data_IF_897931543405
#
_entry.id   IF_897931543405
#
_cell.length_a   1.000
_cell.length_b   1.000
_cell.length_c   1.000
_cell.angle_alpha   90.00
_cell.angle_beta   90.00
_cell.angle_gamma   90.00
#
_symmetry.space_group_name_H-M   'P 1'
#
loop_
_entity.id
_entity.type
_entity.pdbx_description
1 polymer ?
#
# COMPACT_ATOMS: atom_id res chain seq x y z
N UNK A 1 -62.63 -32.53 -27.77
CA UNK A 1 -61.75 -31.08 -28.32
C UNK A 1 -60.70 -31.49 -28.25
N UNK A 2 -59.85 -31.33 -29.91
CA UNK A 2 -59.00 -32.13 -30.28
C UNK A 2 -58.00 -31.12 -29.57
N UNK A 3 -57.07 -31.87 -28.87
CA UNK A 3 -55.46 -31.03 -28.47
C UNK A 3 -55.20 -30.78 -29.60
N UNK A 4 -54.98 -29.49 -30.01
CA UNK A 4 -54.07 -29.01 -30.40
C UNK A 4 -52.64 -28.91 -30.78
N UNK A 5 -52.18 -30.16 -31.29
CA UNK A 5 -50.54 -30.52 -30.63
C UNK A 5 -49.42 -29.23 -31.44
N UNK A 6 -49.95 -28.09 -31.95
CA UNK A 6 -49.34 -27.21 -32.51
C UNK A 6 -48.42 -25.91 -31.48
N UNK A 7 -49.77 -26.04 -30.04
CA UNK A 7 -49.42 -25.64 -29.17
C UNK A 7 -48.24 -26.46 -27.83
N UNK A 8 -48.33 -27.31 -28.30
CA UNK A 8 -47.26 -28.14 -27.35
C UNK A 8 -45.71 -28.09 -28.49
N UNK A 9 -45.74 -28.33 -29.25
CA UNK A 9 -44.66 -28.44 -30.20
C UNK A 9 -44.00 -26.50 -30.26
N UNK A 10 -44.78 -26.07 -29.98
CA UNK A 10 -44.46 -24.21 -29.86
C UNK A 10 -43.90 -23.83 -28.53
N UNK A 11 -44.20 -24.51 -27.18
CA UNK A 11 -43.76 -24.54 -25.92
C UNK A 11 -42.22 -25.60 -25.94
N UNK A 12 -41.97 -26.92 -26.77
CA UNK A 12 -41.02 -27.34 -26.49
C UNK A 12 -40.11 -27.01 -26.94
N UNK A 13 -40.38 -25.83 -28.53
CA UNK A 13 -39.62 -24.97 -29.58
C UNK A 13 -38.93 -24.00 -28.70
N UNK A 14 -40.02 -23.35 -28.14
CA UNK A 14 -39.57 -21.99 -27.47
C UNK A 14 -38.20 -22.33 -25.99
N UNK A 15 -38.13 -24.01 -25.70
CA UNK A 15 -37.87 -23.92 -24.22
C UNK A 15 -36.29 -24.82 -24.72
N UNK A 16 -36.41 -25.52 -25.92
CA UNK A 16 -34.94 -25.55 -26.64
C UNK A 16 -34.45 -24.52 -26.91
N UNK A 17 -34.54 -23.28 -27.60
CA UNK A 17 -34.63 -21.95 -27.94
C UNK A 17 -33.72 -21.56 -26.60
N UNK A 18 -34.11 -21.48 -25.72
CA UNK A 18 -34.20 -20.57 -24.59
C UNK A 18 -33.29 -21.03 -23.20
N UNK A 19 -33.81 -22.48 -23.52
CA UNK A 19 -32.23 -23.07 -22.44
C UNK A 19 -30.75 -22.74 -22.87
N UNK A 20 -29.78 -22.66 -23.70
CA UNK A 20 -28.65 -22.39 -24.16
C UNK A 20 -28.69 -21.08 -23.25
N UNK A 21 -29.89 -19.98 -23.65
CA UNK A 21 -28.82 -18.51 -23.08
C UNK A 21 -28.83 -18.73 -21.55
N UNK A 22 -30.11 -19.67 -20.93
CA UNK A 22 -30.21 -19.15 -19.90
C UNK A 22 -28.96 -19.91 -19.27
N UNK A 23 -28.55 -20.89 -19.14
CA UNK A 23 -27.25 -21.98 -18.65
C UNK A 23 -25.87 -20.77 -19.38
N UNK A 24 -25.74 -20.47 -20.34
CA UNK A 24 -25.05 -19.58 -20.48
C UNK A 24 -24.62 -18.21 -20.10
N UNK A 25 -25.84 -17.46 -19.50
CA UNK A 25 -26.15 -16.25 -18.52
C UNK A 25 -25.49 -16.71 -17.00
N UNK A 26 -25.99 -18.35 -16.81
CA UNK A 26 -25.93 -18.36 -15.25
C UNK A 26 -24.15 -18.74 -15.46
N UNK A 27 -23.70 -19.18 -16.70
CA UNK A 27 -22.11 -19.64 -17.17
C UNK A 27 -21.59 -18.06 -16.82
N UNK A 28 -22.35 -16.98 -17.20
CA UNK A 28 -21.31 -16.06 -17.18
C UNK A 28 -21.23 -15.50 -15.92
N UNK A 29 -22.23 -15.13 -15.21
CA UNK A 29 -22.39 -14.73 -13.37
C UNK A 29 -21.67 -15.64 -12.69
N UNK A 30 -21.58 -16.87 -12.87
CA UNK A 30 -20.90 -17.58 -11.73
C UNK A 30 -19.23 -17.41 -11.90
N UNK A 31 -18.97 -17.14 -13.61
CA UNK A 31 -17.15 -17.07 -13.46
C UNK A 31 -16.90 -15.44 -13.76
N UNK A 32 -17.88 -15.01 -13.47
CA UNK A 32 -17.98 -13.10 -12.96
C UNK A 32 -17.69 -12.99 -11.79
N UNK A 33 -18.64 -14.18 -10.95
CA UNK A 33 -18.74 -14.22 -9.49
C UNK A 33 -17.35 -14.82 -8.98
N UNK A 34 -17.19 -15.70 -9.29
CA UNK A 34 -15.51 -15.81 -9.28
C UNK A 34 -14.30 -15.50 -9.60
N UNK A 35 -14.45 -14.42 -10.50
CA UNK A 35 -13.23 -13.31 -10.39
C UNK A 35 -13.54 -12.39 -9.38
N UNK A 36 -14.82 -12.00 -8.87
CA UNK A 36 -14.94 -11.01 -8.37
C UNK A 36 -15.17 -11.27 -6.67
N UNK A 37 -14.24 -12.23 -5.71
CA UNK A 37 -13.72 -12.45 -4.76
C UNK A 37 -12.66 -11.23 -4.76
N UNK A 38 -13.10 -9.63 -4.65
CA UNK A 38 -12.62 -8.61 -4.12
C UNK A 38 -12.68 -8.89 -2.53
N UNK A 39 -11.89 -9.55 -2.02
CA UNK A 39 -11.96 -9.22 -0.42
C UNK A 39 -12.70 -7.93 0.43
N UNK A 40 -13.84 -8.36 0.74
CA UNK A 40 -14.29 -7.29 1.42
C UNK A 40 -13.81 -6.89 2.16
N UNK A 41 -12.68 -6.00 2.32
CA UNK A 41 -12.10 -5.55 3.50
C UNK A 41 -12.97 -4.83 4.20
N UNK A 42 -13.55 -5.00 5.56
CA UNK A 42 -14.18 -3.96 6.28
C UNK A 42 -13.62 -3.00 6.08
N UNK A 43 -14.74 -1.81 5.93
CA UNK A 43 -14.08 -0.63 5.06
C UNK A 43 -13.73 0.01 6.52
N UNK A 44 -12.31 0.87 6.14
CA UNK A 44 -11.76 1.28 7.93
C UNK A 44 -12.80 2.18 8.50
N UNK A 45 -13.80 2.26 9.13
CA UNK A 45 -14.39 2.75 9.91
C UNK A 45 -13.51 2.32 11.10
N UNK A 46 -12.43 3.38 11.26
CA UNK A 46 -11.77 3.30 12.54
C UNK A 46 -11.16 2.22 13.25
N UNK A 47 -9.50 2.04 12.39
CA UNK A 47 -8.36 1.06 13.52
C UNK A 47 -7.30 2.28 13.26
N UNK A 48 -7.20 3.65 13.88
CA UNK A 48 -6.21 4.53 13.64
C UNK A 48 -4.84 3.79 14.99
N UNK A 49 -5.29 3.18 15.73
CA UNK A 49 -4.36 2.37 16.90
C UNK A 49 -3.17 1.63 15.87
N UNK A 50 -3.66 0.89 15.26
CA UNK A 50 -2.25 0.18 14.28
C UNK A 50 -1.62 0.61 13.84
N UNK A 51 -2.22 1.57 13.02
CA UNK A 51 -1.73 2.23 11.84
C UNK A 51 -0.51 3.34 12.43
N UNK A 52 -0.90 3.63 13.59
CA UNK A 52 -0.64 4.61 14.36
C UNK A 52 0.70 4.24 15.13
N UNK A 53 0.91 2.99 15.64
CA UNK A 53 1.72 1.78 16.17
C UNK A 53 2.87 1.52 15.17
N UNK A 54 2.40 1.27 13.85
CA UNK A 54 3.44 0.99 12.54
C UNK A 54 4.32 2.67 12.17
N UNK A 55 3.77 3.78 12.72
CA UNK A 55 4.38 5.06 12.63
C UNK A 55 5.37 5.44 13.33
N UNK A 56 6.62 5.51 12.51
CA UNK A 56 7.46 5.77 13.37
C UNK A 56 8.23 7.40 12.79
N UNK A 57 8.74 8.26 13.62
CA UNK A 57 9.97 9.22 13.89
C UNK A 57 11.10 8.72 13.42
N UNK A 58 11.95 9.47 12.68
CA UNK A 58 13.42 9.44 12.23
C UNK A 58 13.97 10.35 12.72
N UNK A 59 15.21 10.77 13.18
CA UNK A 59 15.99 11.88 13.63
C UNK A 59 17.18 11.70 14.23
N UNK A 60 18.04 12.87 13.21
CA UNK A 60 19.47 12.72 13.12
C UNK A 60 20.00 13.97 14.25
N UNK A 61 19.11 14.65 14.62
CA UNK A 61 19.25 16.08 15.69
C UNK A 61 18.53 16.89 14.69
N UNK A 62 18.69 16.87 12.78
CA UNK A 62 18.89 18.04 12.20
C UNK A 62 17.99 18.43 11.46
N UNK A 63 16.99 16.95 11.56
CA UNK A 63 16.12 16.84 10.65
C UNK A 63 15.13 15.63 11.34
N UNK A 64 13.94 15.76 11.02
CA UNK A 64 12.71 14.77 10.95
C UNK A 64 12.17 14.53 10.29
N UNK A 65 12.15 13.10 9.99
CA UNK A 65 11.49 12.42 8.93
C UNK A 65 10.78 11.18 8.72
N UNK A 66 9.38 10.90 8.30
CA UNK A 66 8.46 9.91 8.80
C UNK A 66 8.79 8.68 7.91
N UNK A 67 9.02 7.31 9.07
CA UNK A 67 8.83 6.30 8.31
C UNK A 67 7.80 5.30 9.02
N UNK A 68 7.62 3.97 8.29
CA UNK A 68 6.48 2.90 8.39
C UNK A 68 7.00 1.57 8.38
N UNK A 69 7.02 0.88 10.11
CA UNK A 69 7.38 -0.35 10.27
C UNK A 69 7.03 -0.94 9.34
N UNK A 70 7.43 -2.09 8.79
CA UNK A 70 6.78 -3.27 8.06
C UNK A 70 7.89 -4.51 8.13
N UNK A 71 7.01 -5.34 7.55
CA UNK A 71 7.48 -7.17 8.03
C UNK A 71 8.25 -7.46 6.79
N UNK A 72 9.34 -7.52 6.39
CA UNK A 72 9.54 -8.54 4.96
C UNK A 72 10.31 -9.92 5.55
N UNK A 73 9.80 -11.13 4.89
CA UNK A 73 9.72 -11.79 5.07
C UNK A 73 11.73 -12.46 4.80
N UNK A 74 12.50 -11.99 4.51
CA UNK A 74 13.93 -12.35 4.26
C UNK A 74 14.23 -11.35 5.58
N UNK A 75 13.85 -10.67 5.69
CA UNK A 75 15.38 -9.46 6.58
C UNK A 75 14.59 -9.09 7.31
N UNK A 76 13.04 -9.37 8.27
CA UNK A 76 12.64 -9.21 9.32
C UNK A 76 11.76 -7.78 8.67
N UNK A 77 11.74 -7.85 10.67
CA UNK A 77 11.07 -5.96 10.68
C UNK A 77 11.70 -4.50 10.21
N UNK A 78 11.71 -3.83 9.33
CA UNK A 78 12.00 -3.18 8.68
C UNK A 78 11.19 -1.55 9.02
N UNK A 79 11.88 -0.57 8.47
CA UNK A 79 11.38 0.53 8.92
C UNK A 79 11.86 1.05 7.21
N UNK A 80 10.82 1.63 6.33
CA UNK A 80 10.90 2.19 5.20
C UNK A 80 10.92 3.58 5.66
N UNK A 81 11.68 4.48 4.48
CA UNK A 81 11.37 5.72 4.23
C UNK A 81 11.75 6.41 3.31
N UNK A 82 11.64 7.73 2.86
CA UNK A 82 11.87 8.27 1.88
C UNK A 82 13.87 8.54 1.93
N UNK A 83 14.51 8.29 1.04
CA UNK A 83 16.02 8.82 0.83
C UNK A 83 16.24 9.89 0.70
N UNK A 84 15.65 10.44 0.35
CA UNK A 84 16.47 11.91 -0.47
C UNK A 84 16.66 12.66 0.87
N UNK A 85 16.43 12.95 2.14
CA UNK A 85 16.87 13.72 3.01
C UNK A 85 17.19 12.77 4.04
N UNK A 86 18.01 11.72 3.74
CA UNK A 86 19.36 10.14 4.90
C UNK A 86 20.33 10.79 4.06
N UNK A 87 21.25 11.13 5.26
CA UNK A 87 22.88 10.91 4.59
C UNK A 87 23.22 8.98 5.02
N UNK A 88 23.71 9.10 3.91
CA UNK A 88 24.25 7.30 3.87
C UNK A 88 25.14 7.18 4.78
N UNK A 89 26.26 8.09 5.32
CA UNK A 89 27.14 7.30 5.90
C UNK A 89 26.15 7.77 7.21
N UNK A 90 25.63 8.65 7.72
CA UNK A 90 25.17 8.67 8.73
C UNK A 90 24.56 7.29 9.34
N UNK A 91 23.57 6.44 8.13
CA UNK A 91 22.83 5.49 8.37
C UNK A 91 23.45 4.47 8.71
N UNK A 92 24.87 4.33 7.90
CA UNK A 92 25.79 3.00 8.34
C UNK A 92 26.42 3.07 9.46
N UNK A 93 26.79 4.49 9.77
CA UNK A 93 27.25 4.71 11.45
C UNK A 93 26.21 4.63 12.28
N UNK A 94 25.13 4.04 12.02
CA UNK A 94 23.68 4.15 12.79
C UNK A 94 23.69 5.16 14.11
N UNK A 95 23.78 6.48 13.41
CA UNK A 95 23.93 7.81 14.01
C UNK A 95 21.84 8.37 14.07
N UNK A 96 21.32 7.51 13.68
CA UNK A 96 19.62 8.23 13.08
C UNK A 96 19.28 7.31 14.54
N UNK A 97 17.96 8.17 14.90
CA UNK A 97 17.47 7.81 16.49
C UNK A 97 16.12 7.67 15.70
N UNK A 98 15.65 6.50 16.19
CA UNK A 98 14.08 5.94 15.58
C UNK A 98 13.15 6.21 16.73
N UNK A 99 12.39 6.78 16.95
CA UNK A 99 11.17 7.00 18.06
C UNK A 99 9.84 5.87 17.29
N UNK A 100 9.34 5.49 17.97
CA UNK A 100 7.86 4.64 17.90
C UNK A 100 7.20 4.83 18.85
N UNK A 101 5.54 5.64 18.71
CA UNK A 101 4.86 5.95 19.70
C UNK A 101 4.87 6.92 20.15
N UNK A 102 6.01 8.00 20.02
CA UNK A 102 6.46 8.93 20.60
C UNK A 102 7.13 8.44 22.32
N UNK A 103 7.44 6.79 22.64
CA UNK A 103 7.49 6.20 23.71
C UNK A 103 9.02 6.25 23.86
N UNK A 104 9.25 5.05 22.89
CA UNK A 104 10.80 4.46 22.92
C UNK A 104 11.50 5.20 21.77
N UNK A 105 12.54 5.58 22.09
CA UNK A 105 13.73 5.36 20.99
C UNK A 105 14.79 4.01 20.90
N UNK A 106 14.70 3.83 19.58
CA UNK A 106 15.83 2.49 19.02
C UNK A 106 16.96 3.32 18.55
N UNK A 107 18.29 3.17 18.83
CA UNK A 107 18.90 2.96 18.04
C UNK A 107 18.86 1.20 16.28
N UNK A 108 18.78 1.84 15.10
CA UNK A 108 18.68 0.40 14.21
C UNK A 108 20.37 -0.27 14.16
N UNK A 109 19.93 -1.16 13.93
CA UNK A 109 21.14 -2.07 13.56
C UNK A 109 22.04 -1.83 12.60
N UNK A 110 21.80 -1.45 11.55
CA UNK A 110 21.47 -1.28 10.54
C UNK A 110 20.69 0.18 9.43
N UNK A 111 21.31 0.99 8.44
CA UNK A 111 20.65 1.11 8.01
C UNK A 111 21.34 1.76 6.50
N UNK A 112 20.75 1.91 5.56
CA UNK A 112 20.86 1.96 4.09
C UNK A 112 19.87 2.56 2.96
N UNK A 113 19.94 2.86 2.06
CA UNK A 113 18.37 3.17 0.75
C UNK A 113 19.22 2.67 -0.18
N UNK A 114 17.79 2.67 -1.42
CA UNK A 114 17.85 1.54 -2.71
C UNK A 114 17.82 2.90 -3.13
N UNK A 115 19.06 3.06 -4.23
CA UNK A 115 19.31 4.53 -4.62
C UNK A 115 18.72 4.85 -6.05
N UNK A 116 18.39 3.84 -6.58
CA UNK A 116 17.07 4.21 -7.96
C UNK A 116 15.64 4.30 -7.40
N UNK A 117 14.92 3.88 -6.17
CA UNK A 117 13.52 3.64 -5.73
C UNK A 117 13.31 4.67 -4.83
N UNK A 118 14.52 5.48 -4.50
CA UNK A 118 14.40 6.84 -3.27
C UNK A 118 13.85 6.20 -2.12
N UNK A 119 14.16 5.08 -1.72
CA UNK A 119 13.59 4.40 -0.23
C UNK A 119 14.91 4.18 0.78
N UNK A 120 14.71 4.98 1.77
CA UNK A 120 15.47 4.45 2.49
C UNK A 120 15.17 3.28 3.48
N UNK A 121 15.89 2.09 4.01
CA UNK A 121 15.57 1.67 4.97
C UNK A 121 16.40 1.58 6.05
N UNK A 122 15.81 0.92 7.18
CA UNK A 122 16.71 0.93 8.86
C UNK A 122 15.61 -0.59 9.36
N UNK A 123 17.00 -1.59 9.41
CA UNK A 123 16.54 -2.56 10.13
C UNK A 123 16.83 -2.55 11.89
N UNK A 124 15.89 -3.09 12.61
CA UNK A 124 15.64 -2.80 14.31
C UNK A 124 15.51 -4.41 14.76
N UNK A 125 15.59 -4.20 15.90
CA UNK A 125 15.15 -5.13 16.81
C UNK A 125 13.70 -4.30 17.62
N UNK A 126 12.32 -5.06 16.90
CA UNK A 126 11.47 -4.53 17.84
C UNK A 126 11.03 -5.01 18.96
N UNK A 127 10.55 -3.86 20.25
CA UNK A 127 9.55 -5.12 20.69
C UNK A 127 8.42 -5.32 20.37
N UNK A 128 7.80 -6.44 21.54
CA UNK A 128 6.49 -7.44 20.46
C UNK A 128 5.11 -6.71 20.82
N UNK A 129 5.53 -5.29 21.16
CA UNK A 129 3.59 -4.54 20.96
C UNK A 129 3.72 -3.71 19.95
N UNK A 130 4.83 -3.74 18.89
CA UNK A 130 4.88 -2.71 17.75
C UNK A 130 4.05 -4.03 16.50
N UNK A 131 3.07 -3.31 15.92
CA UNK A 131 2.45 -3.99 14.55
C UNK A 131 2.82 -3.37 12.93
N UNK A 132 3.74 -4.30 12.55
CA UNK A 132 4.04 -3.58 11.12
C UNK A 132 2.77 -3.65 10.41
N UNK A 133 2.79 -3.17 9.41
CA UNK A 133 1.87 -2.65 8.09
C UNK A 133 2.04 -4.13 7.50
N UNK A 134 0.95 -4.62 7.00
CA UNK A 134 1.20 -5.68 5.93
C UNK A 134 1.01 -4.77 4.40
N UNK A 135 2.19 -5.07 3.74
CA UNK A 135 1.92 -5.26 2.19
C UNK A 135 1.00 -5.15 1.41
N UNK A 136 0.55 -4.26 0.63
CA UNK A 136 -0.22 -4.82 -0.50
C UNK A 136 0.27 -5.61 -1.29
N UNK A 137 -0.31 -6.68 -2.04
CA UNK A 137 0.12 -7.63 -2.88
C UNK A 137 -0.51 -6.94 -3.97
N UNK A 138 -1.88 -5.87 -4.22
CA UNK A 138 -2.38 -5.47 -5.36
C UNK A 138 -1.61 -3.94 -5.93
N UNK A 139 -1.70 -4.12 -7.10
CA UNK A 139 -0.99 -2.28 -7.32
C UNK A 139 -2.02 -1.78 -7.46
N UNK A 140 -2.03 -0.83 -6.64
CA UNK A 140 -3.57 0.10 -7.05
C UNK A 140 -4.20 0.79 -7.76
N UNK A 141 -5.43 0.93 -8.28
CA UNK A 141 -6.06 1.47 -9.75
C UNK A 141 -5.81 3.13 -9.49
N UNK A 142 -5.87 3.79 -11.13
CA UNK A 142 -6.07 4.95 -11.03
C UNK A 142 -7.87 5.12 -10.93
N UNK A 143 -7.60 6.37 -9.79
CA UNK A 143 -8.82 6.67 -9.54
C UNK A 143 -9.10 6.10 -7.81
N UNK A 144 -8.09 5.15 -7.05
CA UNK A 144 -8.68 4.29 -6.31
C UNK A 144 -8.25 5.71 -4.98
N UNK A 145 -9.11 5.49 -4.12
CA UNK A 145 -8.77 5.95 -2.60
C UNK A 145 -7.66 5.59 -2.02
N UNK A 146 -6.71 6.22 -1.18
CA UNK A 146 -5.74 5.88 -0.82
C UNK A 146 -5.45 6.93 0.59
N UNK A 147 -4.86 6.20 1.88
CA UNK A 147 -4.55 7.13 2.81
C UNK A 147 -3.31 7.46 3.25
N UNK A 148 -2.91 8.28 4.02
CA UNK A 148 -1.28 8.32 4.42
C UNK A 148 -1.60 8.75 5.64
N UNK A 149 -0.83 8.39 6.71
CA UNK A 149 -0.71 8.84 8.33
C UNK A 149 1.20 9.15 8.59
N UNK A 150 1.14 10.44 9.39
CA UNK A 150 2.30 10.93 9.46
C UNK A 150 2.31 10.86 10.88
N UNK A 151 3.08 11.64 11.47
CA UNK A 151 3.29 12.04 13.04
C UNK A 151 3.95 13.44 13.42
N UNK A 152 2.96 14.59 13.21
CA UNK A 152 3.47 15.62 13.10
C UNK A 152 2.72 16.69 14.71
N UNK A 153 3.88 17.25 15.11
CA UNK A 153 4.15 17.73 16.52
C UNK A 153 3.39 16.89 17.57
N UNK A 154 3.62 15.83 17.55
CA UNK A 154 3.47 14.60 18.46
C UNK A 154 1.45 13.74 18.11
N UNK A 155 1.21 14.41 16.86
CA UNK A 155 0.00 14.01 16.74
C UNK A 155 -0.11 13.07 15.75
N UNK A 156 -1.07 12.30 15.91
CA UNK A 156 -1.37 11.60 14.05
C UNK A 156 -2.24 12.30 13.00
N UNK A 157 -1.52 12.68 12.45
CA UNK A 157 -2.38 13.19 11.28
C UNK A 157 -2.60 12.40 10.18
N UNK A 158 -4.07 11.80 9.66
CA UNK A 158 -4.17 10.82 8.49
C UNK A 158 -5.02 11.92 7.24
N UNK A 159 -4.46 11.86 5.97
CA UNK A 159 -5.24 12.33 5.13
C UNK A 159 -5.43 11.34 3.43
N UNK A 160 -6.80 11.42 3.08
CA UNK A 160 -7.16 10.78 1.94
C UNK A 160 -6.54 11.67 0.96
N UNK A 161 -6.43 10.48 -0.06
CA UNK A 161 -6.25 11.24 -1.46
C UNK A 161 -6.52 9.97 -2.72
N UNK A 162 -6.57 9.79 -3.73
CA UNK A 162 -6.37 9.71 -5.01
C UNK A 162 -4.94 9.02 -5.46
N UNK A 163 -4.67 7.53 -5.96
CA UNK A 163 -3.63 7.49 -6.59
C UNK A 163 -4.61 8.31 -8.32
N UNK A 164 -3.59 8.92 -8.80
CA UNK A 164 -3.86 9.54 -9.92
C UNK A 164 -3.11 8.89 -11.63
N UNK A 165 -2.02 8.47 -11.18
CA UNK A 165 -1.17 8.03 -12.38
C UNK A 165 -0.06 7.34 -12.21
N UNK A 166 0.57 6.48 -13.07
CA UNK A 166 2.22 5.67 -13.06
C UNK A 166 2.89 7.05 -13.86
N UNK A 167 4.21 6.86 -13.88
CA UNK A 167 5.51 7.06 -14.03
C UNK A 167 6.46 6.35 -14.20
N UNK A 168 6.85 5.70 -14.79
CA UNK A 168 8.18 5.28 -15.35
C UNK A 168 9.31 6.12 -15.19
N UNK A 169 10.11 5.83 -14.27
CA UNK A 169 11.10 6.87 -14.17
C UNK A 169 12.63 6.50 -15.30
N UNK A 170 13.60 7.54 -15.40
CA UNK A 170 14.19 7.07 -16.63
C UNK A 170 15.14 5.90 -15.94
N UNK A 171 15.20 5.71 -14.80
CA UNK A 171 16.04 4.13 -14.15
C UNK A 171 15.36 3.37 -14.04
N UNK A 172 14.03 3.09 -14.97
CA UNK A 172 13.41 2.01 -14.72
C UNK A 172 12.00 2.02 -13.39
N UNK A 173 12.47 2.85 -12.69
CA UNK A 173 11.51 2.77 -11.75
C UNK A 173 10.18 3.27 -11.66
N UNK A 174 9.09 2.49 -11.29
CA UNK A 174 7.77 2.34 -11.52
C UNK A 174 7.02 3.33 -10.01
N UNK A 175 7.08 5.14 -10.34
CA UNK A 175 6.73 5.58 -9.47
C UNK A 175 5.03 6.01 -9.68
N UNK A 176 4.09 5.93 -8.30
CA UNK A 176 2.73 6.32 -8.88
C UNK A 176 2.63 7.81 -8.60
N UNK A 177 1.69 8.52 -9.08
CA UNK A 177 1.48 10.02 -8.00
C UNK A 177 0.35 9.72 -7.42
N UNK A 178 0.37 10.21 -6.23
CA UNK A 178 -0.58 10.34 -5.07
C UNK A 178 -1.35 11.81 -5.36
N UNK A 179 -2.06 12.25 -5.48
CA UNK A 179 -2.95 13.44 -4.96
C UNK A 179 -3.82 13.46 -3.86
N UNK A 180 -2.98 13.90 -2.77
CA UNK A 180 -3.80 14.37 -1.55
C UNK A 180 -3.17 16.07 -1.27
N UNK A 181 -3.77 16.54 0.10
CA UNK A 181 -3.81 17.45 0.31
C UNK A 181 -2.29 17.47 1.86
N UNK A 182 -1.35 17.12 1.02
CA UNK A 182 -0.21 16.55 1.95
C UNK A 182 1.10 17.74 1.58
N UNK A 183 2.07 17.60 2.77
CA UNK A 183 2.90 18.70 2.41
C UNK A 183 4.67 17.41 2.58
N UNK A 184 5.28 18.34 2.97
CA UNK A 184 6.88 17.95 2.45
C UNK A 184 7.13 17.30 3.92
N UNK A 185 6.83 17.51 4.63
CA UNK A 185 6.95 16.76 6.19
C UNK A 185 5.90 15.20 6.26
N UNK A 186 5.39 14.66 4.77
CA UNK A 186 4.82 13.84 5.18
C UNK A 186 5.72 12.87 3.93
N UNK A 187 6.81 13.18 3.72
CA UNK A 187 8.00 12.03 2.77
C UNK A 187 8.37 11.25 4.00
N UNK A 188 8.64 10.05 3.45
CA UNK A 188 8.81 8.47 4.20
C UNK A 188 7.93 8.15 4.68
N UNK A 189 6.51 9.00 5.29
CA UNK A 189 4.87 8.42 5.25
C UNK A 189 4.54 7.28 4.66
N UNK A 190 3.69 5.83 5.23
CA UNK A 190 3.03 4.90 4.40
C UNK A 190 1.92 5.58 3.38
N UNK A 191 1.53 5.50 2.36
CA UNK A 191 0.00 5.33 1.75
C UNK A 191 -0.13 4.00 1.66
N UNK A 192 -1.56 3.65 2.20
CA UNK A 192 -2.38 2.27 2.38
C UNK A 192 -3.54 2.67 1.59
N UNK A 193 -3.90 1.47 1.40
CA UNK A 193 -5.11 1.37 0.92
C UNK A 193 -6.09 1.64 1.85
N UNK A 194 -7.90 0.81 1.43
CA UNK A 194 -8.91 0.69 2.33
C UNK A 194 -9.12 0.00 3.16
N UNK A 195 -8.13 -1.09 2.93
CA UNK A 195 -8.11 -2.40 3.51
C UNK A 195 -6.92 -2.33 5.35
N UNK A 196 -5.81 -0.74 4.93
CA UNK A 196 -5.15 -0.62 5.51
C UNK A 196 -3.50 -0.95 5.54
N UNK A 197 -3.38 -1.73 4.27
CA UNK A 197 -2.22 -2.30 3.60
C UNK A 197 -1.33 -1.27 3.04
N UNK A 198 -0.21 -1.58 3.02
CA UNK A 198 0.77 -0.32 2.81
C UNK A 198 0.70 -0.40 0.93
N UNK A 199 0.50 0.24 0.30
CA UNK A 199 0.57 0.55 -1.36
C UNK A 199 1.98 0.94 -1.39
N UNK A 200 2.58 1.53 -0.58
CA UNK A 200 4.13 2.55 -1.02
C UNK A 200 4.23 3.45 0.28
N UNK A 201 5.12 4.14 -0.02
CA UNK A 201 6.23 5.14 0.65
C UNK A 201 5.92 6.34 0.06
N UNK A 202 6.02 7.67 0.40
CA UNK A 202 6.16 9.00 -0.22
C UNK A 202 7.11 9.02 -0.08
N UNK A 203 8.31 9.38 -1.39
CA UNK A 203 9.55 9.72 -1.58
C UNK A 203 9.86 10.55 -1.72
N UNK A 204 8.89 11.72 -2.68
CA UNK A 204 8.97 13.08 -3.25
C UNK A 204 7.77 13.82 -3.03
N UNK A 205 7.49 15.08 -2.92
CA UNK A 205 6.65 16.28 -3.16
C UNK A 205 6.63 17.05 -4.31
N UNK A 206 5.67 17.71 -4.73
CA UNK A 206 4.97 18.72 -4.92
C UNK A 206 4.27 19.46 -4.66
N UNK A 207 3.43 20.98 -4.50
CA UNK A 207 2.62 21.63 -3.68
C UNK A 207 1.49 20.76 -4.08
N UNK A 208 0.88 19.57 -4.48
CA UNK A 208 -0.31 18.86 -4.97
C UNK A 208 -0.46 17.63 -5.64
N UNK A 209 0.91 16.91 -5.31
CA UNK A 209 1.33 15.47 -6.00
C UNK A 209 2.40 15.22 -5.80
N UNK A 210 2.28 13.67 -5.10
CA UNK A 210 3.40 13.21 -4.25
C UNK A 210 3.84 12.00 -5.17
N UNK A 211 4.92 11.58 -5.62
CA UNK A 211 5.55 10.12 -5.82
C UNK A 211 5.49 9.21 -4.55
N UNK A 212 5.12 8.16 -4.33
CA UNK A 212 4.61 7.25 -4.05
C UNK A 212 6.24 5.72 -4.59
N UNK A 213 6.57 5.43 -4.07
CA UNK A 213 7.70 4.43 -4.33
C UNK A 213 7.15 3.30 -3.94
N UNK A 214 6.16 2.30 -5.22
CA UNK A 214 5.23 1.30 -4.92
C UNK A 214 6.32 -0.13 -4.50
N UNK A 215 5.58 -0.64 -3.61
CA UNK A 215 5.83 -1.71 -3.05
C UNK A 215 6.21 -2.97 -3.52
N UNK A 216 6.85 -4.19 -4.31
CA UNK A 216 6.99 -5.28 -4.76
C UNK A 216 7.29 -6.32 -3.61
N UNK A 217 6.22 -7.11 -3.21
CA UNK A 217 6.12 -8.01 -2.41
C UNK A 217 7.80 -8.18 -2.02
N UNK A 218 8.89 -8.51 -3.11
CA UNK A 218 10.10 -8.57 -3.10
C UNK A 218 11.02 -7.03 -3.16
N UNK A 219 10.92 -6.36 -2.29
CA UNK A 219 11.75 -5.05 -2.58
C UNK A 219 13.24 -5.24 -2.29
N UNK A 220 13.78 -6.23 -1.20
CA UNK A 220 14.74 -6.27 -0.95
C UNK A 220 15.91 -7.32 -1.80
N UNK A 221 14.93 -8.30 -2.16
CA UNK A 221 15.30 -9.93 -2.95
C UNK A 221 16.51 -9.80 -4.29
N UNK A 222 16.06 -8.20 -4.69
CA UNK A 222 16.49 -8.03 -6.20
C UNK A 222 17.52 -7.08 -6.14
N UNK A 223 17.97 -6.19 -4.79
CA UNK A 223 18.47 -5.14 -4.87
C UNK A 223 19.66 -5.69 -4.06
N UNK A 224 20.29 -6.23 -3.63
CA UNK A 224 21.72 -6.47 -3.04
C UNK A 224 22.18 -7.64 -3.65
N UNK A 225 21.96 -8.23 -5.08
CA UNK A 225 22.21 -9.13 -5.76
C UNK A 225 23.01 -8.26 -6.67
#
# INVERSE_FOLDING_TARGET
>A
MKNNSNIYQFFISLSMALIPFIISAIGFISFNSLSNQKQSCLQLYVPASYIERSLVIINDQTEYLSGVLVDDSEFGELILTSSRRLDRNKMQENLYEISIDNLETIKPLYGDYIPNKNMGFFQISTPSYISPLPLSETRPAIGEIAYTATILNGETEMYSGRYSNSITLDNGNLVHIYSGSIGIAYEGSPVIDKCGNLLGVIIEGSDRYFAISSLNPEIFAKSFN
#
